data_IF_529579389403
#
_entry.id   IF_529579389403
#
_cell.length_a   1.000
_cell.length_b   1.000
_cell.length_c   1.000
_cell.angle_alpha   90.00
_cell.angle_beta   90.00
_cell.angle_gamma   90.00
#
_symmetry.space_group_name_H-M   'P 1'
#
loop_
_entity.id
_entity.type
_entity.pdbx_description
1 polymer ?
#
# COMPACT_ATOMS: atom_id res chain seq x y z
N UNK A 1 9.85 13.67 13.47
CA UNK A 1 10.63 13.22 12.46
C UNK A 1 10.13 12.06 11.89
N UNK A 2 9.61 11.91 10.70
CA UNK A 2 9.86 10.76 9.67
C UNK A 2 9.80 9.24 10.23
N UNK A 3 8.39 8.87 10.67
CA UNK A 3 8.43 7.45 10.26
C UNK A 3 7.28 6.79 9.20
N UNK A 4 6.91 7.87 8.51
CA UNK A 4 6.27 7.52 7.36
C UNK A 4 7.29 6.69 6.11
N UNK A 5 6.94 5.32 5.28
CA UNK A 5 7.54 4.79 4.42
C UNK A 5 8.10 5.68 3.45
N UNK A 6 9.06 5.14 2.41
CA UNK A 6 9.37 5.92 1.69
C UNK A 6 8.86 6.31 0.29
N UNK A 7 8.16 7.07 -0.67
CA UNK A 7 7.13 6.55 -1.12
C UNK A 7 8.10 5.59 -2.69
N UNK A 8 6.70 4.72 -2.85
CA UNK A 8 7.17 3.84 -4.08
C UNK A 8 6.77 3.82 -4.68
N UNK A 9 7.86 4.08 -6.04
CA UNK A 9 7.23 4.20 -7.49
C UNK A 9 6.97 3.30 -8.22
N UNK A 10 7.35 2.23 -7.88
CA UNK A 10 7.12 1.06 -8.35
C UNK A 10 8.45 0.14 -8.55
N UNK A 11 9.92 0.88 -8.05
CA UNK A 11 11.04 -0.09 -8.14
C UNK A 11 10.78 -1.39 -7.76
N UNK A 12 11.12 -2.43 -8.05
CA UNK A 12 10.52 -4.05 -7.61
C UNK A 12 12.01 -4.20 -6.21
N UNK A 13 13.24 -3.24 -6.37
CA UNK A 13 14.31 -3.69 -5.42
C UNK A 13 13.54 -3.24 -4.06
N UNK A 14 12.85 -1.83 -4.06
CA UNK A 14 12.24 -1.19 -3.38
C UNK A 14 11.35 -2.06 -2.50
N UNK A 15 10.28 -3.17 -3.03
CA UNK A 15 9.71 -3.41 -2.62
C UNK A 15 9.03 -4.24 -1.57
N UNK A 16 9.96 -4.85 -0.90
CA UNK A 16 10.16 -5.55 0.35
C UNK A 16 10.55 -4.30 1.26
N UNK A 17 11.62 -3.28 1.52
CA UNK A 17 11.33 -2.40 2.09
C UNK A 17 10.34 -1.43 2.36
N UNK A 18 9.84 -1.38 1.73
CA UNK A 18 8.20 -0.07 1.60
C UNK A 18 7.24 -0.75 2.20
N UNK A 19 7.21 -2.48 1.65
CA UNK A 19 5.89 -3.42 2.65
C UNK A 19 6.23 -3.04 3.78
N UNK A 20 7.36 -3.34 4.34
CA UNK A 20 7.60 -3.82 6.11
C UNK A 20 7.37 -2.38 6.78
N UNK A 21 7.75 -1.23 5.34
CA UNK A 21 7.78 0.06 6.10
C UNK A 21 6.52 0.44 6.45
N UNK A 22 5.53 0.49 5.40
CA UNK A 22 4.11 0.25 5.65
C UNK A 22 3.55 -0.34 7.50
N UNK A 23 3.97 -2.06 6.95
CA UNK A 23 3.59 -2.11 7.80
C UNK A 23 3.88 -1.98 9.60
N UNK A 24 5.40 -1.54 9.85
CA UNK A 24 5.40 -0.94 11.05
C UNK A 24 4.89 0.23 11.23
N UNK A 25 4.34 1.23 10.46
CA UNK A 25 3.58 2.42 10.55
C UNK A 25 2.44 2.09 11.07
N UNK A 26 1.74 0.82 10.61
CA UNK A 26 0.49 0.91 10.51
C UNK A 26 0.11 0.13 12.07
N UNK A 27 1.55 -0.88 12.63
CA UNK A 27 1.33 -1.47 13.62
C UNK A 27 2.04 -0.07 15.33
N UNK A 28 2.27 0.88 14.80
CA UNK A 28 2.59 1.68 15.60
C UNK A 28 1.21 2.65 15.73
N UNK A 29 0.44 2.55 14.58
CA UNK A 29 -0.75 3.24 14.71
C UNK A 29 -1.71 2.35 15.11
N UNK A 30 -1.83 1.19 15.45
CA UNK A 30 -3.00 0.42 15.58
C UNK A 30 -4.40 0.71 15.67
N UNK A 31 -5.05 1.86 16.09
CA UNK A 31 -6.42 2.38 16.07
C UNK A 31 -6.93 2.91 15.02
N UNK A 32 -5.53 3.63 14.18
CA UNK A 32 -6.66 4.02 13.06
C UNK A 32 -6.13 3.47 11.99
N UNK A 33 -5.48 2.24 12.21
CA UNK A 33 -5.39 0.85 10.69
C UNK A 33 -6.24 -0.02 11.22
N UNK A 34 -7.34 -0.11 12.18
CA UNK A 34 -8.34 -1.34 12.30
C UNK A 34 -9.12 -1.50 11.18
N UNK A 35 -9.04 -0.74 10.24
CA UNK A 35 -10.15 -1.14 9.22
C UNK A 35 -9.33 -1.27 7.61
N UNK A 36 -9.62 -2.13 7.00
CA UNK A 36 -8.82 -2.60 5.89
C UNK A 36 -9.04 -1.24 4.66
N UNK A 37 -9.65 -0.39 4.40
CA UNK A 37 -9.81 0.52 3.80
C UNK A 37 -8.66 1.65 4.21
N UNK A 38 -8.98 1.81 5.07
CA UNK A 38 -7.71 2.87 5.88
C UNK A 38 -6.38 2.05 5.41
N UNK A 39 -6.04 0.83 5.49
CA UNK A 39 -4.49 0.50 5.15
C UNK A 39 -4.38 0.43 3.66
N UNK A 40 -5.33 0.51 2.85
CA UNK A 40 -5.64 0.63 1.29
C UNK A 40 -5.14 2.06 1.22
N UNK A 41 -5.98 3.03 2.06
CA UNK A 41 -5.67 4.04 1.18
C UNK A 41 -4.49 4.60 1.68
N UNK A 42 -3.89 4.20 2.65
CA UNK A 42 -2.37 4.74 3.26
C UNK A 42 -1.68 4.47 2.32
N UNK A 43 -1.12 3.08 2.31
CA UNK A 43 -0.37 2.42 1.18
C UNK A 43 -0.22 3.45 -0.52
N UNK A 44 -1.41 3.25 -0.90
CA UNK A 44 -1.64 3.67 -1.67
C UNK A 44 -1.52 5.34 -2.17
N UNK A 45 -1.50 5.96 -1.03
CA UNK A 45 -0.73 7.53 -0.80
C UNK A 45 0.63 7.61 -0.24
N UNK A 46 0.59 6.48 -0.32
CA UNK A 46 2.76 6.01 -0.58
C UNK A 46 3.20 6.34 -1.60
N UNK A 47 2.40 5.48 -2.45
CA UNK A 47 2.85 5.44 -4.09
C UNK A 47 2.95 6.60 -4.83
N UNK A 48 3.77 6.74 -6.05
CA UNK A 48 4.10 7.42 -7.16
C UNK A 48 4.12 6.92 -8.18
N UNK A 49 3.92 7.91 -9.17
CA UNK A 49 4.99 7.74 -10.79
C UNK A 49 3.61 6.29 -11.45
N UNK A 50 4.51 4.94 -11.67
CA UNK A 50 3.70 3.94 -12.28
C UNK A 50 3.01 3.10 -11.38
N UNK A 51 3.62 3.35 -9.73
CA UNK A 51 2.68 2.15 -8.68
C UNK A 51 1.60 2.96 -8.71
N UNK A 52 1.14 4.46 -8.15
CA UNK A 52 -0.35 4.83 -7.79
C UNK A 52 -0.85 4.62 -9.00
N UNK A 53 -0.15 5.23 -10.65
CA UNK A 53 -1.16 5.06 -11.75
C UNK A 53 -1.75 2.83 -11.65
N UNK A 54 -1.10 2.48 -11.13
CA UNK A 54 -1.53 1.01 -11.38
C UNK A 54 -2.41 0.91 -10.16
N UNK A 55 -2.34 1.51 -9.23
CA UNK A 55 -3.16 1.31 -7.60
C UNK A 55 -4.69 1.87 -8.45
N UNK A 56 -4.48 3.00 -8.76
CA UNK A 56 -5.81 4.11 -9.16
C UNK A 56 -6.85 2.76 -10.11
N UNK A 57 -6.03 2.22 -11.17
CA UNK A 57 -6.37 1.54 -11.90
C UNK A 57 -7.09 -0.02 -12.05
N UNK A 58 -6.15 -0.53 -10.94
CA UNK A 58 -7.00 -1.77 -9.82
C UNK A 58 -7.79 -1.61 -8.87
N UNK A 59 -8.03 -0.28 -8.36
CA UNK A 59 -8.88 -0.35 -7.49
C UNK A 59 -10.26 -0.07 -8.21
N UNK A 60 -10.59 0.61 -9.48
CA UNK A 60 -11.13 0.88 -10.22
C UNK A 60 -12.37 -0.85 -10.72
N UNK A 61 -11.02 -0.90 -11.23
CA UNK A 61 -11.56 -2.35 -12.03
C UNK A 61 -11.94 -3.54 -11.13
N UNK A 62 -11.08 -3.64 -9.45
CA UNK A 62 -11.54 -4.26 -8.68
C UNK A 62 -11.91 -3.92 -7.40
N UNK A 63 -13.16 -3.31 -6.98
CA UNK A 63 -13.53 -2.13 -6.04
C UNK A 63 -13.12 -3.37 -4.52
N UNK A 64 -13.54 -4.02 -4.75
CA UNK A 64 -13.64 -5.03 -3.18
C UNK A 64 -12.02 -5.29 -2.58
N UNK A 65 -10.98 -5.00 -3.74
CA UNK A 65 -8.96 -4.78 -3.52
C UNK A 65 -9.54 -3.69 -1.91
N UNK A 66 -10.31 -2.27 -2.28
CA UNK A 66 -10.47 -1.27 -1.16
C UNK A 66 -10.71 -1.50 0.03
N UNK A 67 -11.39 -2.72 0.56
CA UNK A 67 -12.33 -3.36 1.32
C UNK A 67 -10.89 -4.71 1.78
N UNK A 68 -10.15 -5.14 1.73
CA UNK A 68 -9.19 -6.71 1.17
C UNK A 68 -7.87 -6.09 0.87
N UNK A 69 -7.37 -5.48 2.71
CA UNK A 69 -5.98 -4.79 2.64
C UNK A 69 -4.72 -6.46 2.33
N UNK A 70 -5.20 -7.50 2.44
CA UNK A 70 -4.27 -9.10 2.08
C UNK A 70 -4.01 -9.20 0.82
N UNK A 71 -5.68 -9.21 0.18
CA UNK A 71 -5.28 -9.23 -1.18
C UNK A 71 -5.10 -8.05 -2.06
N UNK A 72 -4.98 -6.96 -1.59
CA UNK A 72 -4.39 -5.60 -2.60
C UNK A 72 -2.64 -6.31 -2.12
N UNK A 73 -2.24 -6.07 -0.95
CA UNK A 73 -0.86 -6.25 -1.20
C UNK A 73 -0.59 -7.55 -1.75
N UNK A 74 -1.13 -8.64 -1.74
CA UNK A 74 -1.04 -9.83 -2.85
C UNK A 74 -0.70 -9.77 -4.34
N UNK A 75 -2.12 -8.81 -4.68
CA UNK A 75 -1.55 -8.14 -5.56
C UNK A 75 -0.86 -7.09 -6.13
N UNK A 76 -0.06 -6.58 -5.25
CA UNK A 76 0.93 -5.68 -5.32
C UNK A 76 2.46 -6.42 -5.62
N UNK A 77 2.70 -7.15 -4.87
CA UNK A 77 3.67 -8.52 -4.88
C UNK A 77 3.54 -9.42 -6.32
N UNK A 78 2.20 -9.64 -7.23
CA UNK A 78 2.12 -10.13 -8.47
C UNK A 78 2.85 -8.91 -9.54
N UNK A 79 3.10 -7.68 -9.35
CA UNK A 79 2.81 -6.57 -10.23
C UNK A 79 4.06 -5.95 -10.58
N UNK A 80 4.91 -5.57 -8.88
CA UNK A 80 6.24 -5.35 -8.73
C UNK A 80 6.97 -6.10 -8.43
#
# INVERSE_FOLDING_TARGET
PDDLPEKFDGNPDMLVPFMAQCQLFMEKSTRDFSVDRVRVCFVTSMMTGRAARWASAKLERSHYLMHNYPAFMTEMKHVF
#
